data_IF_011091942084
#
_entry.id   IF_011091942084
#
_cell.length_a   1.000
_cell.length_b   1.000
_cell.length_c   1.000
_cell.angle_alpha   90.00
_cell.angle_beta   90.00
_cell.angle_gamma   90.00
#
_symmetry.space_group_name_H-M   'P 1'
#
loop_
_entity.id
_entity.type
_entity.pdbx_description
1 polymer ?
#
# COMPACT_ATOMS: atom_id res chain seq x y z
N UNK A 1 -8.09 1.69 -5.01
CA UNK A 1 -7.44 0.57 -6.06
C UNK A 1 -6.30 -0.60 -5.56
N UNK A 2 -4.79 0.52 -5.84
CA UNK A 2 -3.93 -0.28 -5.99
C UNK A 2 -2.93 0.14 -4.83
N UNK A 3 -3.71 0.73 -4.01
CA UNK A 3 -3.39 0.25 -2.08
C UNK A 3 -3.67 -0.31 -1.58
N UNK A 4 -5.00 -0.56 -1.85
CA UNK A 4 -5.81 -1.87 -1.30
C UNK A 4 -5.02 -3.55 -2.15
N UNK A 5 -4.79 -3.15 -3.12
CA UNK A 5 -4.14 -4.64 -3.78
C UNK A 5 -2.60 -4.91 -2.57
N UNK A 6 -2.13 -4.25 -3.09
CA UNK A 6 -0.66 -3.92 -2.21
C UNK A 6 -1.13 -4.49 -0.61
N UNK A 7 -2.03 -3.70 0.29
CA UNK A 7 -2.35 -4.35 1.62
C UNK A 7 -2.71 -5.76 1.23
N UNK A 8 -3.77 -6.09 0.35
CA UNK A 8 -3.96 -7.91 0.44
C UNK A 8 -2.90 -8.94 -0.04
N UNK A 9 -1.80 -8.31 -0.87
CA UNK A 9 -0.67 -8.94 -1.14
C UNK A 9 -0.04 -9.10 0.23
N UNK A 10 0.54 -7.99 1.22
CA UNK A 10 1.08 -8.26 2.35
C UNK A 10 0.27 -8.93 2.99
N UNK A 11 -0.61 -9.05 3.55
CA UNK A 11 -1.39 -10.22 4.35
C UNK A 11 -1.15 -11.83 3.07
N UNK A 12 -1.26 -11.89 2.05
CA UNK A 12 -1.02 -12.85 1.76
C UNK A 12 0.48 -13.20 1.75
N UNK A 13 1.18 -12.67 1.84
CA UNK A 13 2.54 -12.77 1.99
C UNK A 13 3.02 -13.10 3.67
N UNK A 14 2.31 -12.46 4.44
CA UNK A 14 2.48 -12.83 5.70
C UNK A 14 1.88 -14.36 5.83
N UNK A 15 1.14 -14.69 5.44
CA UNK A 15 0.35 -16.41 5.71
C UNK A 15 1.50 -17.06 5.30
N UNK A 16 1.92 -16.64 3.73
CA UNK A 16 2.82 -17.61 3.44
C UNK A 16 3.95 -18.12 4.25
N UNK A 17 4.84 -16.61 4.46
CA UNK A 17 6.05 -16.60 5.49
C UNK A 17 5.76 -17.89 7.08
N UNK A 18 4.41 -17.71 7.12
CA UNK A 18 4.11 -18.96 8.36
C UNK A 18 4.32 -20.45 8.00
N UNK A 19 4.02 -20.90 6.96
CA UNK A 19 4.37 -22.22 6.46
C UNK A 19 5.54 -22.24 5.94
N UNK A 20 6.28 -21.27 5.19
CA UNK A 20 7.44 -21.34 4.29
C UNK A 20 8.43 -19.76 5.05
N UNK A 21 9.75 -20.68 4.67
CA UNK A 21 10.60 -19.65 5.09
C UNK A 21 10.94 -19.06 3.90
N UNK A 22 10.46 -17.38 4.12
CA UNK A 22 10.55 -16.95 3.01
C UNK A 22 11.38 -15.51 3.08
N UNK A 23 11.78 -14.41 2.24
CA UNK A 23 12.52 -13.15 2.55
C UNK A 23 11.85 -12.32 3.43
N UNK A 24 12.49 -11.91 4.06
CA UNK A 24 11.34 -10.32 5.07
C UNK A 24 11.66 -9.04 4.07
N UNK A 25 12.12 -8.89 3.26
CA UNK A 25 12.33 -7.94 1.97
C UNK A 25 11.00 -7.64 1.59
N UNK A 26 10.33 -8.85 1.29
CA UNK A 26 9.23 -8.57 0.30
C UNK A 26 8.18 -8.28 1.03
N UNK A 27 8.37 -8.53 2.52
CA UNK A 27 6.67 -7.47 2.89
C UNK A 27 7.61 -6.46 3.40
N UNK A 28 8.64 -5.76 3.64
CA UNK A 28 9.33 -4.20 3.61
C UNK A 28 8.97 -3.64 2.18
N UNK A 29 9.46 -4.46 1.49
CA UNK A 29 8.72 -3.53 -0.35
C UNK A 29 7.22 -3.59 -0.60
N UNK A 30 6.78 -4.45 -0.15
CA UNK A 30 4.92 -4.04 -0.22
C UNK A 30 4.50 -3.19 1.01
N UNK A 31 5.23 -2.92 2.25
CA UNK A 31 5.03 -1.96 2.99
C UNK A 31 4.76 -0.63 2.63
N UNK A 32 6.00 -0.29 2.02
CA UNK A 32 6.77 0.77 1.39
C UNK A 32 5.90 1.39 -0.24
N UNK A 33 5.80 -0.05 -0.94
CA UNK A 33 4.76 0.26 -2.03
C UNK A 33 3.44 0.51 -1.78
N UNK A 34 2.76 0.69 -1.03
CA UNK A 34 1.28 0.69 -0.17
C UNK A 34 1.82 2.40 -0.40
N UNK A 35 3.22 2.51 0.34
CA UNK A 35 2.51 3.97 0.59
C UNK A 35 2.54 5.29 -0.14
N UNK A 36 4.33 4.77 -0.72
CA UNK A 36 3.86 5.30 -2.24
C UNK A 36 2.66 5.44 -3.08
N UNK A 37 1.93 4.28 -2.76
CA UNK A 37 0.70 4.26 -3.64
C UNK A 37 -0.26 5.38 -3.30
N UNK A 38 -0.26 5.77 -2.03
CA UNK A 38 -0.82 6.31 -1.35
C UNK A 38 -0.88 7.72 -1.61
N UNK A 39 1.08 8.48 -1.51
CA UNK A 39 1.51 9.58 -1.77
C UNK A 39 1.07 9.87 -2.93
N UNK A 40 1.08 8.98 -4.21
CA UNK A 40 1.11 9.00 -6.10
C UNK A 40 -0.69 9.44 -6.16
N UNK A 41 -1.33 8.93 -5.05
CA UNK A 41 -2.61 9.12 -5.08
C UNK A 41 -3.04 10.24 -5.11
N UNK A 42 -2.21 11.09 -3.77
CA UNK A 42 -2.38 12.09 -3.48
C UNK A 42 -2.18 13.26 -4.56
N UNK A 43 -0.43 13.27 -5.07
CA UNK A 43 -0.16 13.68 -5.75
C UNK A 43 -1.04 13.82 -6.90
N UNK A 44 -1.60 12.81 -7.70
CA UNK A 44 -2.70 13.27 -8.78
C UNK A 44 -3.61 13.65 -8.27
N UNK A 45 -4.22 13.28 -7.39
CA UNK A 45 -5.48 14.59 -6.88
C UNK A 45 -4.85 15.51 -7.12
N UNK A 46 -4.01 16.34 -6.72
CA UNK A 46 -3.93 17.82 -6.62
C UNK A 46 -3.37 18.27 -8.17
N UNK A 47 -2.97 17.13 -8.71
CA UNK A 47 -2.48 17.42 -9.85
C UNK A 47 -3.73 17.91 -11.23
N UNK A 48 -4.73 16.67 -10.67
CA UNK A 48 -6.22 17.15 -11.23
C UNK A 48 -6.93 17.87 -10.76
N UNK A 49 -6.47 19.40 -9.73
CA UNK A 49 -6.94 19.91 -9.06
C UNK A 49 -8.44 19.66 -8.04
N UNK A 50 -8.60 18.40 -7.51
CA UNK A 50 -9.27 17.51 -6.66
C UNK A 50 -8.54 17.98 -5.30
N UNK A 51 -9.70 18.15 -4.32
CA UNK A 51 -9.74 18.44 -2.80
C UNK A 51 -9.25 16.96 -2.22
N UNK A 52 -8.33 16.56 -1.39
CA UNK A 52 -8.52 15.54 -0.89
C UNK A 52 -10.11 15.56 0.29
N UNK A 53 -10.24 14.68 0.54
CA UNK A 53 -11.17 14.25 1.41
C UNK A 53 -10.57 14.12 2.72
N UNK A 54 -10.08 15.38 3.80
CA UNK A 54 -9.54 15.15 5.00
C UNK A 54 -10.77 14.27 5.95
N UNK A 55 -10.86 13.42 6.89
CA UNK A 55 -11.36 12.82 7.54
C UNK A 55 -12.19 13.43 8.76
N UNK A 56 -13.09 13.85 8.88
CA UNK A 56 -13.90 14.49 9.67
C UNK A 56 -14.39 13.91 10.92
N UNK A 57 -13.84 13.89 12.01
CA UNK A 57 -13.86 13.15 12.92
C UNK A 57 -15.12 13.35 14.19
#
# INVERSE_FOLDING_TARGET
VARSVARRTERDYLHLMQGETIPAEGLHYLNRLSDLLFVLCRVLNRAAGQQETLWQR
#
